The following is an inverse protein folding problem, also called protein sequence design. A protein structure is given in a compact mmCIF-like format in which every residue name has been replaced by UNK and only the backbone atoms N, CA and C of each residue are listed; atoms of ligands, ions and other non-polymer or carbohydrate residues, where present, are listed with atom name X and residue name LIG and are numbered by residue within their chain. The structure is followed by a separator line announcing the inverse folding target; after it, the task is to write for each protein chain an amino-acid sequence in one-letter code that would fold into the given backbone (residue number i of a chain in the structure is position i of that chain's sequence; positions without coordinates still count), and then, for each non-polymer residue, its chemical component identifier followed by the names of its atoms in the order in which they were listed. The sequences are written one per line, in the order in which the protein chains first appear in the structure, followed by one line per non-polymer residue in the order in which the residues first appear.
data_IF_193170293807
#
_entry.id   IF_193170293807
#
_cell.length_a   1.000
_cell.length_b   1.000
_cell.length_c   1.000
_cell.angle_alpha   90.00
_cell.angle_beta   90.00
_cell.angle_gamma   90.00
#
_symmetry.space_group_name_H-M   'P 1'
#
loop_
_entity.id
_entity.type
_entity.pdbx_description
1 polymer ?
#
# COMPACT_ATOMS: atom_id res chain seq x y z
N UNK A 1 -0.08 29.50 1.99
CA UNK A 1 0.08 28.67 2.49
C UNK A 1 0.52 27.95 3.65
N UNK A 2 0.26 28.37 5.11
CA UNK A 2 0.07 27.82 6.30
C UNK A 2 -1.42 26.81 6.54
N UNK A 3 -2.18 27.46 5.76
CA UNK A 3 -3.60 26.19 5.61
C UNK A 3 -3.75 25.25 4.86
N UNK A 4 -3.27 25.16 3.94
CA UNK A 4 -3.05 24.32 3.11
C UNK A 4 -2.28 22.98 3.42
N UNK A 5 -1.39 23.40 4.32
CA UNK A 5 -0.07 22.13 4.76
C UNK A 5 -0.96 21.99 5.97
N UNK A 6 -1.76 22.63 6.89
CA UNK A 6 -2.44 21.99 7.73
C UNK A 6 -3.18 20.90 7.61
N UNK A 7 -3.88 20.91 6.45
CA UNK A 7 -5.03 20.40 5.48
C UNK A 7 -4.61 18.65 5.02
N UNK A 8 -2.99 19.03 4.46
CA UNK A 8 -1.88 18.15 4.17
C UNK A 8 -1.45 17.11 5.41
N UNK A 9 -1.35 17.65 6.58
CA UNK A 9 -1.18 17.19 7.77
C UNK A 9 -2.23 16.27 8.31
N UNK A 10 -2.94 16.76 8.36
CA UNK A 10 -4.60 16.26 8.94
C UNK A 10 -5.18 15.23 8.45
N UNK A 11 -4.58 14.79 7.20
CA UNK A 11 -5.43 13.76 5.98
C UNK A 11 -4.47 12.70 6.12
N UNK A 12 -3.11 13.51 6.05
CA UNK A 12 -1.97 12.49 6.17
C UNK A 12 -2.03 11.68 8.00
N UNK A 13 -2.08 12.19 8.99
CA UNK A 13 -2.46 11.72 10.44
C UNK A 13 -3.69 10.98 10.42
N UNK A 14 -4.76 11.56 9.96
CA UNK A 14 -6.17 11.01 9.63
C UNK A 14 -5.75 9.02 9.09
N UNK A 15 -5.00 9.25 7.85
CA UNK A 15 -4.84 7.90 7.21
C UNK A 15 -3.89 6.93 7.92
N UNK A 16 -2.73 7.87 8.60
CA UNK A 16 -1.59 6.78 9.86
C UNK A 16 -2.59 6.12 10.53
N UNK A 17 -3.66 6.94 11.00
CA UNK A 17 -4.43 6.26 11.85
C UNK A 17 -5.62 5.06 11.45
N UNK A 18 -6.17 5.28 10.55
CA UNK A 18 -6.60 4.18 9.65
C UNK A 18 -5.50 3.37 8.90
N UNK A 19 -4.33 3.38 9.03
CA UNK A 19 -3.98 2.24 8.53
C UNK A 19 -3.16 1.47 9.32
N UNK A 20 -3.02 2.23 10.61
CA UNK A 20 -2.65 1.36 12.08
C UNK A 20 -3.72 0.48 12.39
N UNK A 21 -4.64 1.13 12.40
CA UNK A 21 -6.10 0.03 12.89
C UNK A 21 -6.19 -1.19 11.82
N UNK A 22 -5.99 -0.68 10.53
CA UNK A 22 -6.35 -1.98 9.45
C UNK A 22 -5.30 -2.69 9.03
N UNK A 23 -3.81 -2.03 9.02
CA UNK A 23 -2.68 -3.44 8.76
C UNK A 23 -1.88 -3.64 9.94
N UNK A 24 -2.39 -3.27 11.42
CA UNK A 24 -2.00 -4.11 12.65
C UNK A 24 -2.75 -5.58 13.20
N UNK A 25 -4.14 -5.22 12.74
CA UNK A 25 -4.93 -6.51 12.83
C UNK A 25 -4.49 -7.94 12.46
N UNK A 26 -3.84 -8.41 10.95
CA UNK A 26 -2.97 -9.29 10.32
C UNK A 26 -2.10 -10.20 10.82
N UNK A 27 -1.35 -9.92 11.86
CA UNK A 27 -0.68 -10.69 12.05
C UNK A 27 -1.30 -11.51 14.03
N UNK A 28 -2.29 -11.17 13.87
CA UNK A 28 -3.07 -11.68 15.20
C UNK A 28 -4.42 -12.56 14.97
N UNK A 29 -4.26 -13.01 13.48
CA UNK A 29 -5.38 -13.37 12.93
C UNK A 29 -5.58 -14.65 13.93
N UNK A 30 -4.45 -15.65 13.78
CA UNK A 30 -4.19 -17.03 14.21
C UNK A 30 -5.03 -16.85 15.50
N UNK A 31 -4.40 -16.36 16.80
CA UNK A 31 -4.49 -15.72 17.81
C UNK A 31 -6.19 -15.83 18.29
N UNK A 32 -6.62 -14.86 17.05
CA UNK A 32 -8.48 -14.35 17.26
C UNK A 32 -9.07 -15.67 16.80
N UNK A 33 -8.99 -17.15 15.55
CA UNK A 33 -9.00 -17.60 15.87
C UNK A 33 -9.27 -18.48 17.08
N UNK A 34 -8.06 -19.01 17.44
CA UNK A 34 -8.24 -19.90 18.14
C UNK A 34 -8.64 -19.50 19.89
N UNK A 35 -8.02 -18.55 20.59
CA UNK A 35 -8.25 -17.75 21.74
C UNK A 35 -9.64 -16.84 22.08
N UNK A 36 -9.94 -16.18 20.85
CA UNK A 36 -11.29 -15.38 20.48
C UNK A 36 -12.59 -16.28 20.04
N UNK A 37 -12.50 -17.12 19.07
CA UNK A 37 -13.65 -17.31 18.24
C UNK A 37 -13.45 -19.43 18.36
N UNK A 38 -12.62 -19.70 19.13
CA UNK A 38 -12.56 -20.94 19.60
C UNK A 38 -12.38 -21.95 18.36
N UNK A 39 -11.84 -21.89 17.04
CA UNK A 39 -11.54 -22.22 16.14
C UNK A 39 -10.12 -22.96 16.03
N UNK A 40 -10.55 -24.44 15.26
CA UNK A 40 -9.35 -24.85 15.21
C UNK A 40 -8.39 -24.87 13.91
N UNK A 41 -9.44 -24.13 13.10
CA UNK A 41 -8.84 -23.32 11.76
C UNK A 41 -7.98 -22.29 11.26
N UNK A 42 -6.97 -22.49 12.59
CA UNK A 42 -5.76 -21.40 12.31
C UNK A 42 -5.47 -21.28 10.47
N UNK A 43 -5.43 -22.36 9.58
CA UNK A 43 -5.01 -22.15 8.87
C UNK A 43 -5.59 -21.00 7.36
N UNK A 44 -6.89 -20.57 8.62
CA UNK A 44 -7.82 -19.58 8.01
C UNK A 44 -7.01 -18.55 7.85
N UNK A 45 -6.17 -17.77 9.06
CA UNK A 45 -5.47 -17.27 9.07
C UNK A 45 -5.09 -16.22 7.85
N UNK A 46 -4.79 -17.15 6.95
CA UNK A 46 -4.30 -16.36 5.91
C UNK A 46 -5.18 -15.96 4.47
N UNK A 47 -6.39 -16.30 5.10
CA UNK A 47 -7.45 -16.01 3.74
C UNK A 47 -7.90 -14.94 4.40
N UNK A 48 -7.93 -15.29 5.49
CA UNK A 48 -8.48 -13.91 6.30
C UNK A 48 -7.74 -12.66 6.08
N UNK A 49 -6.76 -13.00 5.83
CA UNK A 49 -5.61 -11.20 5.56
C UNK A 49 -6.16 -10.93 4.03
N UNK A 50 -6.61 -12.00 3.34
CA UNK A 50 -6.52 -11.83 1.65
C UNK A 50 -7.92 -10.91 1.74
N UNK A 51 -9.01 -11.54 2.58
CA UNK A 51 -10.38 -10.87 2.39
C UNK A 51 -10.77 -9.52 1.97
N UNK A 52 -9.97 -8.70 2.95
CA UNK A 52 -10.17 -7.29 3.17
C UNK A 52 -9.62 -6.75 1.92
N UNK A 53 -8.32 -7.21 1.27
CA UNK A 53 -7.55 -6.72 0.01
C UNK A 53 -8.44 -6.97 -0.88
N UNK A 54 -8.84 -8.43 -1.24
CA UNK A 54 -9.93 -9.03 -2.51
C UNK A 54 -11.10 -8.10 -2.17
N UNK A 55 -11.79 -7.43 -1.48
CA UNK A 55 -13.00 -6.22 -1.62
C UNK A 55 -12.75 -5.43 -1.76
N UNK A 56 -11.41 -4.71 -1.06
CA UNK A 56 -10.75 -3.44 -1.65
C UNK A 56 -10.48 -3.04 -3.21
N UNK A 57 -10.09 -4.55 -3.87
CA UNK A 57 -9.83 -4.63 -4.96
C UNK A 57 -11.06 -4.15 -5.72
N UNK A 58 -12.10 -4.68 -5.54
CA UNK A 58 -13.55 -5.14 -5.87
C UNK A 58 -14.10 -3.58 -6.25
N UNK A 59 -14.18 -3.54 -4.97
CA UNK A 59 -15.16 -1.46 -4.77
C UNK A 59 -14.48 -0.39 -4.95
N UNK A 60 -12.77 -0.46 -4.50
CA UNK A 60 -11.95 0.67 -5.10
C UNK A 60 -12.63 1.38 -6.70
N UNK A 61 -13.07 0.76 -7.73
CA UNK A 61 -12.72 1.62 -8.63
C UNK A 61 -14.69 2.10 -9.12
N UNK A 62 -15.38 1.60 -7.90
CA UNK A 62 -17.10 2.28 -7.76
C UNK A 62 -16.72 3.55 -6.85
N UNK A 63 -16.23 3.13 -5.80
CA UNK A 63 -15.90 4.53 -5.11
C UNK A 63 -15.30 5.57 -5.46
N UNK A 64 -14.11 5.45 -6.43
CA UNK A 64 -13.33 6.20 -7.15
C UNK A 64 -14.49 6.53 -8.00
N UNK A 65 -15.42 6.76 -9.02
CA UNK A 65 -16.28 6.95 -9.74
C UNK A 65 -17.29 7.91 -8.94
N UNK A 66 -17.32 7.39 -7.67
CA UNK A 66 -18.60 7.99 -6.84
C UNK A 66 -18.06 9.49 -6.77
N UNK A 67 -16.77 9.55 -6.29
CA UNK A 67 -15.98 10.84 -5.77
C UNK A 67 -15.61 11.34 -6.47
N UNK A 68 -15.93 10.72 -8.19
CA UNK A 68 -15.73 12.09 -9.35
C UNK A 68 -17.37 12.79 -9.62
N UNK A 69 -18.50 12.42 -8.97
CA UNK A 69 -19.80 12.71 -8.96
C UNK A 69 -19.80 13.74 -7.92
N UNK A 70 -19.08 13.49 -6.76
CA UNK A 70 -19.98 13.93 -5.69
C UNK A 70 -18.38 14.78 -4.52
N UNK A 71 -18.95 15.65 -3.83
CA UNK A 71 -17.79 15.95 -2.83
C UNK A 71 -16.82 15.11 -2.20
N UNK A 72 -15.44 14.81 -2.52
CA UNK A 72 -14.73 14.26 -2.30
C UNK A 72 -14.53 13.76 -0.41
N UNK A 73 -15.03 15.40 0.18
CA UNK A 73 -15.06 14.95 1.79
C UNK A 73 -16.19 14.32 2.18
N UNK A 74 -17.09 14.03 1.85
CA UNK A 74 -18.01 13.21 2.70
C UNK A 74 -17.69 11.62 2.43
N UNK A 75 -17.66 11.44 1.14
CA UNK A 75 -16.75 10.29 0.81
C UNK A 75 -15.56 9.77 1.64
N UNK A 76 -14.39 10.56 1.95
CA UNK A 76 -13.38 10.20 2.95
C UNK A 76 -13.94 10.15 4.33
N UNK A 77 -15.49 10.85 4.78
CA UNK A 77 -15.66 10.17 5.90
C UNK A 77 -15.88 9.51 6.07
N UNK A 78 -17.46 9.05 4.66
CA UNK A 78 -17.81 7.37 4.90
C UNK A 78 -16.49 6.98 4.72
N UNK A 79 -15.78 6.31 4.28
CA UNK A 79 -14.73 5.47 4.22
C UNK A 79 -13.55 5.37 5.86
N UNK A 80 -13.71 6.58 6.65
CA UNK A 80 -13.46 5.92 8.19
C UNK A 80 -14.44 5.50 8.73
N UNK A 81 -15.76 6.16 8.65
CA UNK A 81 -16.79 5.59 9.52
C UNK A 81 -17.13 3.94 8.95
N UNK A 82 -17.15 3.78 7.38
CA UNK A 82 -17.38 2.54 7.19
C UNK A 82 -16.15 1.45 7.39
N UNK A 83 -15.07 1.83 8.07
CA UNK A 83 -13.95 0.98 8.71
C UNK A 83 -13.88 0.98 10.13
N UNK A 84 -14.44 1.84 11.22
CA UNK A 84 -15.06 1.78 12.14
C UNK A 84 -15.94 0.94 12.31
N UNK A 85 -17.22 0.81 11.62
CA UNK A 85 -18.26 0.12 11.90
C UNK A 85 -18.08 -1.52 11.49
N UNK A 86 -17.20 -1.54 10.10
CA UNK A 86 -16.70 -2.94 10.10
C UNK A 86 -15.70 -3.54 10.88
N UNK A 87 -15.12 -2.63 11.78
CA UNK A 87 -14.11 -2.90 12.97
C UNK A 87 -14.91 -3.33 14.59
N UNK A 88 -15.70 -2.70 14.31
CA UNK A 88 -17.20 -3.03 15.77
C UNK A 88 -17.55 -4.20 15.21
N UNK A 89 -18.23 -4.45 14.08
CA UNK A 89 -19.29 -5.65 13.57
C UNK A 89 -17.81 -6.87 14.14
N UNK A 90 -16.32 -6.92 13.58
CA UNK A 90 -15.35 -7.95 13.68
C UNK A 90 -15.07 -8.19 15.25
N UNK A 91 -15.41 -7.48 15.90
CA UNK A 91 -14.67 -6.78 17.09
C UNK A 91 -15.85 -7.77 18.36
N UNK A 92 -17.15 -7.34 17.80
CA UNK A 92 -18.55 -8.10 18.17
C UNK A 92 -18.49 -9.47 18.03
N UNK A 93 -17.93 -9.94 16.67
CA UNK A 93 -17.87 -11.39 16.60
C UNK A 93 -18.14 -12.56 16.99
N UNK A 94 -19.10 -13.24 17.11
CA UNK A 94 -19.61 -14.39 18.11
C UNK A 94 -18.75 -15.92 17.12
N UNK A 95 -18.75 -15.42 15.84
CA UNK A 95 -18.11 -16.83 15.20
C UNK A 95 -16.96 -15.98 14.12
N UNK A 96 -16.64 -17.08 13.70
CA UNK A 96 -15.70 -16.91 12.13
C UNK A 96 -16.32 -16.36 11.25
N UNK A 97 -17.86 -16.91 10.98
CA UNK A 97 -18.56 -15.71 9.84
C UNK A 97 -18.78 -14.76 10.20
N UNK A 98 -19.38 -14.39 11.37
CA UNK A 98 -19.77 -12.85 11.54
C UNK A 98 -18.29 -11.68 11.27
N UNK A 99 -17.08 -12.58 12.24
CA UNK A 99 -15.42 -12.05 11.61
C UNK A 99 -15.65 -11.75 10.05
N UNK A 100 -15.61 -13.10 9.60
CA UNK A 100 -15.43 -12.62 8.13
C UNK A 100 -16.21 -11.57 7.39
N UNK A 101 -17.31 -11.42 7.95
CA UNK A 101 -18.46 -10.15 7.45
C UNK A 101 -17.68 -8.92 7.88
N UNK A 102 -17.44 -8.89 8.88
CA UNK A 102 -16.75 -7.76 9.18
C UNK A 102 -15.35 -7.25 8.54
N UNK A 103 -14.65 -8.62 7.72
CA UNK A 103 -13.53 -8.45 7.05
C UNK A 103 -13.66 -7.98 5.79
N UNK A 104 -15.31 -8.43 5.40
CA UNK A 104 -15.50 -8.17 3.84
C UNK A 104 -15.96 -6.55 3.61
N UNK A 105 -16.97 -5.89 5.01
CA UNK A 105 -17.08 -4.61 4.87
C UNK A 105 -16.23 -3.53 4.94
N UNK A 106 -15.03 -4.05 5.56
CA UNK A 106 -13.70 -3.28 6.33
C UNK A 106 -13.20 -3.16 4.59
N UNK A 107 -13.14 -4.39 3.64
CA UNK A 107 -12.72 -3.81 2.13
C UNK A 107 -13.31 -3.27 1.39
N UNK A 108 -14.94 -3.69 2.06
CA UNK A 108 -16.23 -2.54 1.24
C UNK A 108 -16.34 -1.25 1.47
N UNK A 109 -15.91 -1.15 2.74
CA UNK A 109 -16.99 0.02 2.83
C UNK A 109 -14.95 1.14 3.28
N UNK A 110 -13.98 0.51 3.53
CA UNK A 110 -12.86 1.11 3.87
C UNK A 110 -12.57 2.29 2.32
N UNK A 111 -11.06 2.08 1.73
CA UNK A 111 -10.18 2.48 1.01
C UNK A 111 -10.06 4.04 1.38
N UNK A 112 -9.57 3.89 2.51
CA UNK A 112 -9.39 5.67 3.26
C UNK A 112 -8.42 5.85 2.33
N UNK A 113 -7.34 5.49 1.99
CA UNK A 113 -6.24 5.83 1.48
C UNK A 113 -6.35 6.43 -0.06
N UNK A 114 -7.17 5.59 -0.92
CA UNK A 114 -7.78 6.31 -2.37
C UNK A 114 -8.75 7.65 -2.31
N UNK A 115 -9.41 7.72 -1.06
CA UNK A 115 -10.16 8.72 -0.88
C UNK A 115 -9.65 9.94 -0.25
N UNK A 116 -8.50 9.36 0.45
CA UNK A 116 -7.47 10.58 0.54
C UNK A 116 -6.78 11.32 -0.50
N UNK A 117 -6.19 10.12 -0.89
CA UNK A 117 -5.36 10.90 -2.13
C UNK A 117 -6.79 12.15 -2.92
N UNK A 118 -7.61 11.00 -3.38
CA UNK A 118 -8.50 11.59 -4.23
C UNK A 118 -8.88 13.16 -3.50
N UNK A 119 -9.00 13.35 -2.32
CA UNK A 119 -9.23 14.62 -1.61
C UNK A 119 -8.36 15.53 -1.81
N UNK A 120 -6.97 15.29 -1.69
CA UNK A 120 -5.53 15.45 -1.72
C UNK A 120 -5.10 16.51 -2.68
N UNK A 121 -6.12 15.99 -3.55
CA UNK A 121 -6.06 16.42 -5.73
C UNK A 121 -7.08 17.55 -5.64
N UNK A 122 -7.65 18.09 -4.52
CA UNK A 122 -8.75 19.42 -4.58
C UNK A 122 -7.64 20.62 -3.69
N UNK A 123 -6.58 20.30 -3.39
CA UNK A 123 -5.61 20.87 -3.04
C UNK A 123 -4.17 21.51 -4.02
N UNK A 124 -3.98 21.08 -4.40
CA UNK A 124 -2.41 20.81 -4.56
C UNK A 124 -2.93 20.00 -6.27
N UNK A 125 -1.47 20.11 -6.64
CA UNK A 125 -1.54 19.15 -8.12
C UNK A 125 0.06 19.42 -8.58
N UNK A 126 0.44 18.46 -9.49
CA UNK A 126 1.65 18.28 -10.30
C UNK A 126 2.73 17.73 -9.07
N UNK A 127 4.17 19.00 -9.06
CA UNK A 127 5.06 18.36 -8.06
C UNK A 127 4.94 18.44 -6.81
N UNK A 128 3.89 19.12 -6.04
CA UNK A 128 3.18 19.32 -5.03
C UNK A 128 2.12 18.08 -4.72
N UNK A 129 1.82 17.31 -5.76
CA UNK A 129 0.55 16.54 -5.25
C UNK A 129 1.45 15.36 -5.30
N UNK A 130 2.60 15.04 -6.05
CA UNK A 130 3.44 14.01 -5.82
C UNK A 130 3.95 13.56 -4.38
N UNK A 131 4.47 15.13 -4.17
CA UNK A 131 4.74 14.88 -2.93
C UNK A 131 3.83 14.62 -1.75
N UNK A 132 2.78 14.86 -1.63
CA UNK A 132 1.58 14.76 -0.86
C UNK A 132 1.61 13.30 -1.02
N UNK A 133 1.11 12.18 -1.92
CA UNK A 133 1.55 10.88 -2.37
C UNK A 133 2.40 10.47 -1.40
N UNK A 134 3.73 10.71 -1.93
CA UNK A 134 4.74 10.17 -0.81
C UNK A 134 5.00 10.26 0.61
N UNK A 135 3.92 11.29 1.17
CA UNK A 135 3.60 11.56 2.65
C UNK A 135 2.66 10.84 2.88
N UNK A 136 1.73 10.23 2.18
CA UNK A 136 0.92 9.11 2.89
C UNK A 136 1.09 8.14 2.38
N UNK A 137 2.47 7.72 1.30
CA UNK A 137 2.83 6.51 1.63
C UNK A 137 3.46 6.11 2.80
N UNK A 138 4.78 7.34 3.20
CA UNK A 138 5.28 7.64 4.67
C UNK A 138 4.43 7.68 5.46
N UNK A 139 3.07 7.73 6.23
CA UNK A 139 2.31 7.21 7.03
C UNK A 139 1.80 5.85 6.98
N UNK A 140 1.49 4.87 5.78
CA UNK A 140 1.24 3.65 5.53
C UNK A 140 1.96 3.04 6.22
N UNK A 141 3.40 3.11 5.77
CA UNK A 141 4.49 2.62 5.98
C UNK A 141 5.06 2.57 7.51
N UNK A 142 4.68 4.06 8.15
CA UNK A 142 5.36 3.99 9.51
C UNK A 142 3.80 2.87 10.71
N UNK A 143 2.59 3.23 9.99
CA UNK A 143 1.66 2.52 10.56
C UNK A 143 1.51 1.44 10.11
N UNK A 144 2.59 0.62 9.17
CA UNK A 144 2.83 -0.89 9.14
C UNK A 144 3.74 -1.27 10.51
N UNK A 145 4.86 -0.71 9.91
CA UNK A 145 5.72 -0.79 11.26
C UNK A 145 5.39 -0.77 13.09
N UNK A 146 4.84 0.34 13.07
CA UNK A 146 4.36 0.74 14.56
C UNK A 146 3.11 -0.11 14.85
N UNK A 147 2.18 -0.46 14.14
CA UNK A 147 1.19 -1.15 14.41
C UNK A 147 1.28 -2.60 15.27
N UNK A 148 1.80 -4.05 14.29
CA UNK A 148 1.84 -4.78 15.16
C UNK A 148 2.49 -4.67 16.73
N UNK A 149 3.86 -3.78 16.48
CA UNK A 149 4.56 -3.42 17.75
C UNK A 149 3.09 -3.36 19.00
N UNK A 150 2.63 -1.88 18.63
CA UNK A 150 2.05 -1.34 19.94
C UNK A 150 0.64 -2.59 20.20
N UNK A 151 -0.12 -2.68 19.20
CA UNK A 151 -1.11 -4.05 19.34
C UNK A 151 -0.48 -4.90 20.07
N UNK A 152 0.74 -5.70 19.89
CA UNK A 152 0.90 -6.52 20.78
C UNK A 152 1.27 -6.84 22.10
N UNK A 153 1.63 -4.98 22.39
CA UNK A 153 2.10 -4.46 23.68
C UNK A 153 0.13 -4.17 24.50
N UNK A 154 -0.57 -4.10 23.62
CA UNK A 154 -2.00 -3.79 24.08
C UNK A 154 -2.58 -5.21 24.16
N UNK A 155 -2.56 -6.24 23.57
CA UNK A 155 -2.28 -7.81 23.46
C UNK A 155 -2.98 -8.06 24.89
N UNK A 156 -1.40 -7.61 25.84
CA UNK A 156 -1.28 -8.37 26.95
C UNK A 156 -2.70 -7.89 27.91
N UNK A 157 -2.63 -6.53 28.03
CA UNK A 157 -4.03 -5.72 28.64
C UNK A 157 -5.34 -6.09 28.39
N UNK A 158 -5.81 -6.93 27.08
CA UNK A 158 -6.88 -7.20 26.77
C UNK A 158 -7.62 -9.33 27.15
N UNK A 159 -8.27 -9.19 27.37
CA UNK A 159 -9.12 -10.41 28.15
C UNK A 159 -9.29 -11.22 26.61
N UNK A 160 -9.08 -10.88 25.69
CA UNK A 160 -9.38 -11.67 24.18
C UNK A 160 -9.07 -10.93 23.39
N UNK A 161 -8.23 -11.50 22.22
CA UNK A 161 -7.33 -10.48 21.15
C UNK A 161 -8.49 -9.69 20.11
N UNK A 162 -9.50 -10.39 20.07
CA UNK A 162 -10.73 -9.90 19.01
C UNK A 162 -11.15 -8.79 20.02
N UNK A 163 -11.05 -8.38 20.64
CA UNK A 163 -11.17 -7.13 21.84
C UNK A 163 -10.49 -6.00 21.28
N UNK A 164 -9.25 -6.22 20.96
CA UNK A 164 -8.63 -5.23 20.16
C UNK A 164 -9.36 -4.64 18.71
N UNK A 165 -10.66 -4.93 18.41
CA UNK A 165 -11.21 -4.66 17.08
C UNK A 165 -11.74 -3.33 18.08
N UNK A 166 -12.57 -3.91 19.08
CA UNK A 166 -13.28 -2.66 19.15
C UNK A 166 -12.53 -1.21 19.57
N UNK A 167 -11.29 -1.36 20.18
CA UNK A 167 -10.38 -0.49 20.58
C UNK A 167 -10.19 0.43 19.61
N UNK A 168 -9.53 -0.46 18.48
CA UNK A 168 -9.08 0.13 17.19
C UNK A 168 -10.69 0.79 16.56
N UNK A 169 -11.33 0.51 16.78
CA UNK A 169 -12.86 1.21 15.88
C UNK A 169 -12.59 2.98 16.06
N UNK A 170 -12.27 2.59 17.62
CA UNK A 170 -12.28 4.20 18.14
C UNK A 170 -11.44 5.53 17.32
N UNK A 171 -10.23 5.08 16.47
CA UNK A 171 -8.89 5.40 15.75
C UNK A 171 -9.78 6.07 14.73
N UNK A 172 -10.76 5.39 13.68
CA UNK A 172 -11.30 6.18 12.35
C UNK A 172 -12.22 6.99 12.60
N UNK A 173 -12.97 6.39 14.17
CA UNK A 173 -13.51 7.48 14.40
C UNK A 173 -13.34 8.81 14.62
N UNK A 174 -12.18 8.85 15.52
CA UNK A 174 -11.47 10.04 16.13
C UNK A 174 -10.98 11.10 14.63
N UNK A 175 -10.33 9.92 13.28
CA UNK A 175 -10.29 10.54 12.43
C UNK A 175 -11.25 10.78 11.65
N UNK A 176 -12.62 10.27 11.66
CA UNK A 176 -13.70 11.14 10.76
C UNK A 176 -13.92 12.25 11.82
N UNK A 177 -14.17 12.26 12.87
CA UNK A 177 -13.94 13.71 14.15
C UNK A 177 -13.14 14.74 13.16
N UNK A 178 -11.59 14.63 13.16
CA UNK A 178 -11.21 15.52 12.74
C UNK A 178 -11.32 15.76 11.10
N UNK A 179 -11.66 15.07 10.51
CA UNK A 179 -12.15 15.27 8.78
C UNK A 179 -13.12 16.46 8.84
N UNK A 180 -14.22 16.55 9.93
CA UNK A 180 -15.31 16.91 9.67
C UNK A 180 -14.97 18.75 9.72
N UNK A 181 -13.88 18.81 10.08
CA UNK A 181 -13.74 20.41 11.04
C UNK A 181 -12.62 20.60 8.86
N UNK A 182 -12.34 19.94 8.41
CA UNK A 182 -11.70 20.46 7.32
C UNK A 182 -12.27 21.29 6.22
N UNK A 183 -12.05 21.70 5.37
CA UNK A 183 -12.79 22.39 4.26
C UNK A 183 -13.15 21.43 3.50
N UNK A 184 -14.25 21.98 2.39
CA UNK A 184 -15.08 21.23 1.32
C UNK A 184 -14.27 20.29 0.28
N UNK A 185 -14.58 19.39 -0.06
CA UNK A 185 -13.28 18.60 -1.25
C UNK A 185 -13.69 18.92 -2.52
N UNK A 186 -14.51 19.70 -3.03
CA UNK A 186 -15.31 20.33 -4.11
C UNK A 186 -13.61 20.76 -4.83
N UNK A 187 -13.68 19.97 -5.91
CA UNK A 187 -12.73 20.50 -7.08
C UNK A 187 -13.39 21.90 -7.79
N UNK A 188 -12.69 23.02 -8.08
CA UNK A 188 -12.87 23.66 -8.53
C UNK A 188 -13.89 23.43 -10.23
N UNK A 189 -15.21 24.14 -10.04
CA UNK A 189 -15.77 23.74 -11.54
C UNK A 189 -14.80 23.71 -12.64
N UNK A 190 -13.96 22.92 -13.40
CA UNK A 190 -13.30 22.77 -14.17
C UNK A 190 -14.58 22.75 -15.40
N UNK A 191 -14.68 24.08 -16.16
CA UNK A 191 -15.24 24.11 -17.18
C UNK A 191 -14.76 22.78 -18.12
N UNK A 192 -16.01 21.84 -18.51
CA UNK A 192 -15.74 20.74 -19.34
C UNK A 192 -15.39 20.65 -20.86
N UNK A 193 -13.86 21.55 -20.85
CA UNK A 193 -13.26 21.44 -21.94
C UNK A 193 -13.17 20.56 -22.46
N UNK A 194 -13.98 20.14 -23.20
CA UNK A 194 -14.37 18.75 -24.33
C UNK A 194 -12.97 18.45 -25.38
N UNK A 195 -11.93 18.18 -24.44
CA UNK A 195 -10.41 17.80 -25.70
C UNK A 195 -9.90 16.85 -24.62
N UNK A 196 -9.63 15.96 -25.47
CA UNK A 196 -8.51 14.95 -24.75
C UNK A 196 -7.28 15.63 -24.19
N UNK A 197 -7.53 15.72 -22.56
CA UNK A 197 -6.30 16.26 -21.81
C UNK A 197 -5.37 15.16 -21.64
N UNK A 198 -4.38 15.22 -22.51
CA UNK A 198 -3.31 14.33 -22.40
C UNK A 198 -2.69 15.73 -21.59
N UNK A 199 -1.87 15.64 -20.37
CA UNK A 199 -1.41 16.36 -19.19
C UNK A 199 0.03 16.57 -20.78
N UNK A 200 0.18 17.51 -21.34
CA UNK A 200 1.47 17.65 -22.43
C UNK A 200 2.25 17.51 -21.45
N UNK A 201 3.18 16.48 -21.96
CA UNK A 201 4.43 15.81 -21.40
C UNK A 201 4.56 14.93 -20.14
N UNK A 202 2.98 13.69 -20.10
CA UNK A 202 2.96 13.31 -19.33
C UNK A 202 4.34 12.15 -19.75
N UNK A 203 5.00 11.48 -19.08
CA UNK A 203 5.80 10.18 -19.66
C UNK A 203 5.07 8.85 -19.83
N UNK A 204 3.90 8.68 -18.83
CA UNK A 204 3.19 7.45 -18.97
C UNK A 204 1.80 7.71 -19.10
N UNK A 205 0.91 6.17 -19.90
CA UNK A 205 -0.26 6.68 -19.82
C UNK A 205 -0.85 6.06 -18.31
N UNK A 206 -2.09 6.71 -18.59
CA UNK A 206 -3.11 5.76 -16.55
C UNK A 206 -2.69 4.21 -16.87
N UNK A 207 -3.47 3.49 -18.09
CA UNK A 207 -3.06 1.90 -18.03
C UNK A 207 -1.29 1.53 -17.75
N UNK A 208 -0.15 2.08 -18.05
CA UNK A 208 1.00 2.21 -17.86
C UNK A 208 1.50 1.98 -16.71
N UNK A 209 0.87 2.96 -16.02
CA UNK A 209 1.27 3.44 -14.59
C UNK A 209 0.00 2.24 -14.09
N UNK A 210 -1.09 2.22 -14.53
CA UNK A 210 -1.46 0.43 -12.77
C UNK A 210 -0.86 -0.79 -13.01
N UNK A 211 -0.59 -1.34 -14.53
CA UNK A 211 0.18 -1.91 -14.68
C UNK A 211 1.51 -2.25 -14.09
N UNK A 212 2.70 -1.03 -13.77
CA UNK A 212 3.79 -0.82 -13.38
C UNK A 212 3.11 -1.00 -12.11
N UNK A 213 1.98 -0.52 -11.07
CA UNK A 213 2.00 -0.46 -9.84
C UNK A 213 1.25 -1.69 -9.14
N UNK A 214 0.95 -2.15 -10.32
CA UNK A 214 0.69 -3.91 -10.26
C UNK A 214 1.52 -4.75 -9.86
N UNK A 215 2.54 -4.67 -10.88
CA UNK A 215 3.63 -5.29 -11.10
C UNK A 215 4.54 -5.32 -9.78
N UNK A 216 4.71 -3.93 -9.19
CA UNK A 216 5.41 -3.59 -8.00
C UNK A 216 4.87 -4.15 -6.71
N UNK A 217 3.94 -3.55 -6.47
CA UNK A 217 2.85 -4.29 -5.33
C UNK A 217 3.12 -6.40 -4.96
N UNK A 218 2.45 -6.81 -6.81
CA UNK A 218 3.38 -8.17 -6.90
C UNK A 218 4.41 -8.63 -6.37
N UNK A 219 5.66 -8.35 -6.87
CA UNK A 219 6.98 -8.71 -7.07
C UNK A 219 7.28 -8.34 -5.31
N UNK A 220 6.58 -7.64 -4.52
CA UNK A 220 7.14 -6.94 -3.38
C UNK A 220 6.58 -8.19 -2.24
N UNK A 221 5.07 -8.03 -2.76
CA UNK A 221 4.47 -8.86 -1.34
C UNK A 221 4.42 -10.54 -1.92
N UNK A 222 4.90 -10.91 -3.01
CA UNK A 222 4.94 -12.16 -3.35
C UNK A 222 6.12 -12.80 -2.52
N UNK A 223 6.86 -12.22 -1.70
CA UNK A 223 7.87 -12.86 -0.62
C UNK A 223 7.64 -13.10 0.63
N UNK A 224 6.52 -11.77 1.21
CA UNK A 224 6.07 -11.68 2.22
C UNK A 224 5.88 -12.90 3.20
N UNK A 225 4.59 -13.85 3.00
CA UNK A 225 4.32 -15.39 3.43
C UNK A 225 5.67 -16.00 3.68
N UNK A 226 6.44 -16.21 3.25
CA UNK A 226 7.52 -16.68 3.28
C UNK A 226 8.58 -16.50 3.52
N UNK A 227 8.93 -15.07 3.72
CA UNK A 227 10.65 -14.44 4.25
C UNK A 227 10.81 -14.88 5.61
N UNK A 228 9.83 -14.80 6.64
CA UNK A 228 10.33 -15.13 7.92
C UNK A 228 11.40 -16.76 7.81
N UNK A 229 9.83 -17.65 7.45
CA UNK A 229 10.47 -18.92 7.62
C UNK A 229 11.50 -19.51 6.79
N UNK A 230 11.54 -18.31 5.37
CA UNK A 230 12.81 -18.61 5.04
C UNK A 230 14.31 -18.39 5.60
N UNK A 231 14.36 -17.15 6.24
CA UNK A 231 15.06 -16.42 7.02
C UNK A 231 16.10 -17.50 7.76
N UNK A 232 14.95 -18.12 8.63
CA UNK A 232 15.02 -18.63 9.92
C UNK A 232 15.76 -20.07 9.43
N UNK A 233 14.93 -21.17 8.41
CA UNK A 233 15.31 -22.34 8.12
C UNK A 233 16.77 -22.28 7.47
N UNK A 234 16.73 -21.03 6.82
CA UNK A 234 18.24 -20.66 5.77
C UNK A 234 19.40 -20.44 6.74
N UNK A 235 19.13 -20.66 8.33
CA UNK A 235 20.13 -20.36 9.68
C UNK A 235 20.45 -18.85 9.49
N UNK A 236 20.18 -17.66 8.91
CA UNK A 236 20.39 -16.17 8.81
C UNK A 236 19.30 -15.58 10.19
N UNK A 237 18.41 -15.72 10.16
CA UNK A 237 17.77 -15.12 11.47
C UNK A 237 17.52 -16.21 12.57
N UNK A 238 18.19 -16.27 13.77
CA UNK A 238 18.56 -16.64 15.01
C UNK A 238 17.00 -16.70 15.84
N UNK A 239 16.34 -15.99 15.56
CA UNK A 239 15.16 -16.07 16.38
C UNK A 239 14.06 -15.07 15.15
N UNK A 240 12.36 -15.79 15.30
CA UNK A 240 11.54 -14.94 14.88
C UNK A 240 11.76 -13.30 14.91
N UNK A 241 11.97 -12.48 16.12
CA UNK A 241 12.18 -11.43 15.92
C UNK A 241 13.17 -10.87 15.04
N UNK A 242 14.68 -11.47 14.98
CA UNK A 242 15.75 -11.10 13.95
C UNK A 242 15.30 -11.06 12.79
N UNK A 243 14.47 -11.67 12.13
CA UNK A 243 13.87 -12.24 11.08
C UNK A 243 12.59 -10.96 10.76
N UNK A 244 11.62 -10.50 11.50
CA UNK A 244 11.14 -9.56 11.65
C UNK A 244 11.28 -8.46 11.43
N UNK A 245 12.77 -8.05 12.06
CA UNK A 245 13.61 -7.08 11.70
C UNK A 245 13.93 -6.35 10.45
N UNK A 246 13.99 -7.99 10.09
CA UNK A 246 14.80 -8.04 8.47
C UNK A 246 13.41 -7.92 7.35
N UNK A 247 12.74 -8.16 7.77
CA UNK A 247 11.16 -8.35 6.95
C UNK A 247 11.26 -6.62 6.93
N UNK A 248 10.97 -5.95 8.03
CA UNK A 248 10.70 -4.83 8.16
C UNK A 248 11.60 -3.66 7.61
N UNK A 249 13.26 -4.18 7.66
CA UNK A 249 14.27 -2.90 7.02
C UNK A 249 14.04 -2.44 5.70
N UNK A 250 13.19 -2.96 4.38
CA UNK A 250 13.13 -2.30 3.89
C UNK A 250 11.97 -0.67 3.41
N UNK A 251 10.97 -0.82 4.65
CA UNK A 251 9.94 -0.26 4.92
C UNK A 251 10.51 0.78 6.10
N UNK A 252 11.83 0.70 6.71
CA UNK A 252 12.34 1.41 7.37
C UNK A 252 13.42 2.34 6.37
N UNK A 253 14.53 1.98 5.26
CA UNK A 253 14.64 2.83 4.56
C UNK A 253 13.89 3.59 3.73
N UNK A 254 12.50 3.11 3.54
CA UNK A 254 11.51 3.74 2.52
C UNK A 254 11.12 5.07 3.81
N UNK A 255 11.18 5.01 4.87
CA UNK A 255 10.66 5.93 6.15
C UNK A 255 12.23 7.34 5.90
N UNK A 256 13.18 6.71 6.27
CA UNK A 256 13.95 7.83 5.91
C UNK A 256 14.78 8.16 4.41
N UNK A 257 14.51 7.24 3.57
CA UNK A 257 15.11 7.45 2.42
C UNK A 257 13.96 8.31 1.27
N UNK A 258 12.79 8.26 1.90
CA UNK A 258 12.04 9.36 0.93
C UNK A 258 12.09 10.65 0.69
N UNK A 259 12.61 11.13 1.26
CA UNK A 259 12.04 12.57 1.13
C UNK A 259 13.80 13.09 0.44
N UNK A 260 14.84 12.27 1.14
CA UNK A 260 15.96 12.70 0.19
C UNK A 260 15.90 12.41 -1.18
N UNK A 261 16.17 11.15 -1.41
CA UNK A 261 15.18 10.73 -2.86
C UNK A 261 14.57 10.79 -3.48
N UNK A 262 13.06 11.46 -2.91
CA UNK A 262 12.20 12.18 -3.68
C UNK A 262 12.80 13.72 -4.59
N UNK A 263 13.53 14.62 -3.58
CA UNK A 263 14.28 15.72 -3.95
C UNK A 263 15.46 15.02 -4.83
N UNK A 264 15.63 14.19 -4.66
CA UNK A 264 16.97 14.21 -5.76
C UNK A 264 16.16 13.39 -7.43
N UNK A 265 14.98 12.83 -7.08
CA UNK A 265 14.94 12.40 -8.10
C UNK A 265 13.43 13.48 -8.87
N UNK A 266 13.62 14.56 -8.12
CA UNK A 266 12.26 15.52 -8.65
C UNK A 266 12.84 16.35 -10.19
N UNK A 267 13.71 16.97 -10.39
CA UNK A 267 14.19 16.81 -11.96
C UNK A 267 14.79 15.90 -13.14
N UNK A 268 14.79 14.66 -12.85
CA UNK A 268 15.02 13.60 -13.47
C UNK A 268 13.97 12.62 -14.06
N UNK A 269 13.97 12.19 -15.24
CA UNK A 269 13.04 11.92 -16.21
C UNK A 269 12.71 10.34 -15.12
N UNK A 270 11.67 10.07 -14.64
CA UNK A 270 10.30 8.98 -13.86
C UNK A 270 10.58 8.09 -14.43
N UNK A 271 10.14 7.85 -15.56
CA UNK A 271 10.42 6.66 -16.10
C UNK A 271 11.51 5.81 -16.17
N UNK A 272 13.20 6.58 -16.47
CA UNK A 272 14.11 6.34 -16.47
C UNK A 272 14.51 5.77 -14.42
N UNK A 273 14.23 6.62 -14.23
CA UNK A 273 14.13 6.17 -12.42
C UNK A 273 13.41 5.02 -11.74
N UNK A 274 12.41 5.26 -12.55
CA UNK A 274 11.44 3.77 -12.41
C UNK A 274 12.12 2.33 -13.12
N UNK A 275 12.33 2.61 -13.69
CA UNK A 275 13.74 1.29 -14.68
C UNK A 275 14.63 0.96 -13.48
N UNK A 276 15.57 1.81 -13.28
CA UNK A 276 16.83 1.78 -12.61
C UNK A 276 16.47 1.05 -11.42
N UNK A 277 15.02 1.44 -10.77
CA UNK A 277 15.01 1.40 -9.49
C UNK A 277 14.15 -0.47 -9.37
N UNK A 278 13.30 -0.33 -10.91
CA UNK A 278 12.73 -2.26 -10.72
C UNK A 278 14.28 -3.38 -11.25
N UNK A 279 15.51 -2.60 -11.80
CA UNK A 279 16.52 -3.58 -12.18
C UNK A 279 17.35 -3.70 -10.84
N UNK A 280 17.42 -2.82 -9.75
CA UNK A 280 17.45 -2.55 -7.97
C UNK A 280 16.70 -3.67 -7.34
N UNK A 281 15.54 -3.70 -7.55
CA UNK A 281 14.71 -4.57 -6.38
C UNK A 281 15.05 -6.00 -7.17
N UNK A 282 14.91 -6.18 -8.46
CA UNK A 282 14.87 -7.48 -9.13
C UNK A 282 16.15 -8.11 -8.51
N UNK A 283 17.86 -7.43 -8.87
CA UNK A 283 18.31 -7.61 -8.17
C UNK A 283 19.09 -7.80 -7.02
N UNK A 284 18.23 -7.07 -5.92
CA UNK A 284 17.55 -7.31 -4.22
C UNK A 284 16.90 -8.71 -4.24
N UNK A 285 16.28 -8.85 -5.09
CA UNK A 285 15.11 -10.38 -4.22
C UNK A 285 16.15 -11.45 -5.26
N UNK A 286 17.16 -11.51 -6.00
CA UNK A 286 17.78 -12.13 -6.62
C UNK A 286 19.12 -12.90 -5.45
N UNK A 287 19.32 -11.57 -4.93
CA UNK A 287 20.79 -11.50 -4.03
C UNK A 287 20.27 -12.37 -2.62
N UNK A 288 19.09 -11.85 -2.31
CA UNK A 288 18.87 -12.76 -1.13
C UNK A 288 18.35 -14.19 -1.22
N UNK A 289 18.02 -14.95 -2.33
CA UNK A 289 18.08 -16.61 -3.05
C UNK A 289 19.07 -16.85 -2.33
N UNK A 290 20.72 -16.22 -2.85
CA UNK A 290 21.76 -16.87 -2.52
C UNK A 290 22.69 -16.35 -1.32
N UNK A 291 21.86 -15.29 -0.64
CA UNK A 291 22.57 -15.06 1.03
C UNK A 291 22.71 -16.33 1.60
N UNK A 292 23.53 -16.02 2.45
CA UNK A 292 23.92 -17.46 3.26
C UNK A 292 24.78 -16.92 4.31
N UNK A 293 24.66 -15.63 4.84
CA UNK A 293 25.02 -15.28 6.02
C UNK A 293 23.84 -14.35 6.27
N UNK A 294 23.58 -13.77 7.79
CA UNK A 294 22.49 -12.23 8.37
C UNK A 294 22.95 -11.53 7.41
N UNK A 295 24.87 -10.97 7.30
CA UNK A 295 25.00 -9.45 7.02
C UNK A 295 24.80 -9.49 5.54
N UNK A 296 25.07 -10.51 4.76
CA UNK A 296 24.44 -10.59 3.34
C UNK A 296 23.10 -10.72 3.11
N UNK A 297 21.97 -10.98 3.91
CA UNK A 297 20.80 -10.96 3.79
C UNK A 297 20.24 -9.39 4.06
N UNK A 298 20.92 -8.60 5.11
CA UNK A 298 20.82 -7.56 5.43
C UNK A 298 21.31 -6.49 4.19
N UNK A 299 22.28 -6.47 3.72
CA UNK A 299 22.84 -5.55 2.65
C UNK A 299 21.59 -5.99 1.77
N UNK A 300 21.16 -6.70 1.36
CA UNK A 300 20.46 -7.29 0.06
C UNK A 300 18.82 -6.24 0.42
N UNK A 301 18.41 -6.53 2.16
CA UNK A 301 17.57 -6.29 2.55
C UNK A 301 17.11 -4.51 2.21
N UNK A 302 18.70 -3.66 2.19
CA UNK A 302 18.54 -2.68 2.27
C UNK A 302 18.59 -2.08 1.13
N UNK A 303 19.15 -2.52 -0.11
CA UNK A 303 19.60 -2.95 -1.51
C UNK A 303 18.12 -2.47 -1.87
N UNK A 304 16.98 -3.66 -1.90
CA UNK A 304 15.38 -3.50 -1.57
C UNK A 304 15.00 -2.73 -1.29
N UNK A 305 15.28 -1.91 0.02
CA UNK A 305 14.49 -0.85 0.76
C UNK A 305 15.03 0.33 -0.15
N UNK A 306 16.21 0.31 -0.70
CA UNK A 306 16.83 1.92 -2.04
C UNK A 306 15.83 1.63 -2.83
N UNK A 307 15.73 0.47 -3.42
CA UNK A 307 15.29 -0.01 -4.72
C UNK A 307 13.36 0.49 -4.82
N UNK A 308 12.89 0.16 -3.52
CA UNK A 308 11.40 -0.14 -3.50
C UNK A 308 11.16 1.51 -3.13
N UNK A 309 11.73 2.26 -2.20
CA UNK A 309 11.83 3.63 -2.49
C UNK A 309 12.00 4.52 -3.46
N UNK A 310 12.92 4.21 -4.07
CA UNK A 310 13.23 4.72 -5.62
C UNK A 310 11.84 4.77 -6.60
N UNK A 311 11.50 3.33 -6.54
CA UNK A 311 10.11 3.06 -7.30
C UNK A 311 8.97 3.70 -7.13
N UNK A 312 8.75 3.75 -5.89
CA UNK A 312 7.16 3.84 -5.47
C UNK A 312 7.66 6.22 -5.40
N UNK A 313 8.53 6.21 -5.36
CA UNK A 313 8.88 7.75 -5.19
C UNK A 313 8.10 8.21 -6.98
N UNK A 314 9.52 7.54 -7.78
CA UNK A 314 9.15 7.78 -9.45
C UNK A 314 7.29 7.78 -9.63
N UNK A 315 6.63 6.00 -9.26
CA UNK A 315 5.61 5.96 -9.63
C UNK A 315 4.56 7.02 -8.83
N UNK A 316 4.49 7.66 -7.84
CA UNK A 316 4.23 8.55 -7.35
C UNK A 316 3.88 9.95 -8.08
N UNK A 317 5.40 9.95 -8.86
CA UNK A 317 5.42 11.33 -10.10
C UNK A 317 4.76 11.08 -11.14
N UNK A 318 4.61 9.67 -11.85
CA UNK A 318 3.84 9.34 -12.80
C UNK A 318 2.30 9.33 -12.63
N UNK A 319 1.95 8.73 -11.39
CA UNK A 319 1.02 8.93 -10.45
C UNK A 319 0.15 10.66 -10.96
N UNK A 320 1.03 11.00 -10.23
CA UNK A 320 0.50 12.84 -10.03
C UNK A 320 0.61 13.37 -11.61
N UNK A 321 1.05 13.19 -12.82
CA UNK A 321 1.01 13.42 -14.15
C UNK A 321 -0.05 13.07 -14.81
N UNK A 322 -0.88 11.50 -14.59
CA UNK A 322 -1.86 11.25 -15.44
C UNK A 322 -3.07 11.34 -14.56
N UNK A 323 -3.07 11.74 -13.03
CA UNK A 323 -4.29 12.18 -12.45
C UNK A 323 -4.86 14.02 -12.89
N UNK A 324 -6.00 13.73 -13.05
CA UNK A 324 -7.06 14.83 -13.56
C UNK A 324 -7.92 15.20 -12.71
N UNK A 325 -8.36 16.58 -11.71
CA UNK A 325 -8.60 16.95 -10.79
C UNK A 325 -10.31 16.75 -10.54
N UNK A 326 -10.86 16.54 -12.56
CA UNK A 326 -12.32 16.17 -12.69
C UNK A 326 -12.25 14.89 -12.54
N UNK A 327 -11.36 13.70 -12.47
CA UNK A 327 -11.58 12.76 -12.32
C UNK A 327 -10.42 11.56 -11.28
N UNK A 328 -10.22 12.41 -10.32
CA UNK A 328 -9.12 12.08 -9.73
C UNK A 328 -9.43 10.72 -8.62
N UNK A 329 -10.89 11.01 -8.23
CA UNK A 329 -11.74 9.71 -7.42
C UNK A 329 -11.57 8.97 -8.47
N UNK A 330 -12.00 8.33 -9.64
CA UNK A 330 -11.52 7.08 -10.79
C UNK A 330 -10.06 6.93 -11.08
N UNK A 331 -9.63 7.69 -10.98
CA UNK A 331 -8.35 7.57 -11.15
C UNK A 331 -7.47 6.80 -10.06
N UNK A 332 -7.73 7.18 -9.05
CA UNK A 332 -7.30 6.49 -7.41
C UNK A 332 -7.85 5.37 -7.00
N UNK A 333 -9.24 5.08 -7.44
CA UNK A 333 -9.98 3.99 -7.20
C UNK A 333 -9.32 3.02 -7.99
N UNK A 334 -9.25 3.35 -9.20
CA UNK A 334 -8.81 2.12 -10.10
C UNK A 334 -7.42 1.71 -9.88
N UNK A 335 -5.87 2.89 -9.45
CA UNK A 335 -5.21 2.49 -9.85
C UNK A 335 -5.01 1.93 -8.15
N UNK A 336 -5.83 1.90 -7.02
CA UNK A 336 -5.85 1.31 -5.98
C UNK A 336 -6.47 -0.31 -6.44
N UNK A 337 -7.36 -0.59 -7.07
CA UNK A 337 -7.82 -1.94 -7.51
C UNK A 337 -6.44 -2.39 -8.02
N UNK A 338 -5.51 -2.19 -8.88
CA UNK A 338 -4.60 -2.80 -9.56
C UNK A 338 -3.70 -2.94 -8.43
N UNK A 339 -3.54 -2.47 -7.79
CA UNK A 339 -2.09 -2.33 -6.61
C UNK A 339 -2.84 -3.93 -5.98
N UNK A 340 -4.04 -3.46 -5.43
CA UNK A 340 -4.67 -4.94 -4.10
C UNK A 340 -4.84 -6.09 -5.28
N UNK A 341 -5.06 -5.89 -6.94
CA UNK A 341 -4.96 -6.92 -7.06
C UNK A 341 -3.68 -7.75 -7.24
N UNK A 342 -2.54 -7.32 -7.63
CA UNK A 342 -1.23 -7.66 -7.69
C UNK A 342 -1.30 -7.95 -6.18
N UNK A 343 -1.41 -7.54 -4.68
CA UNK A 343 -1.33 -8.05 -3.80
C UNK A 343 -2.20 -9.30 -3.61
N UNK A 344 -3.25 -9.89 -4.11
CA UNK A 344 -4.13 -11.01 -3.34
C UNK A 344 -3.54 -11.88 -4.69
N UNK A 345 -2.94 -11.88 -6.33
CA UNK A 345 -2.64 -12.62 -7.15
C UNK A 345 -0.70 -12.98 -6.10
N UNK A 346 0.17 -11.96 -5.48
CA UNK A 346 0.89 -12.64 -5.27
C UNK A 346 0.88 -13.37 -4.38
N UNK A 347 0.02 -13.58 -2.92
CA UNK A 347 -0.55 -13.87 -1.62
C UNK A 347 -0.69 -15.53 -2.61
N UNK A 348 -1.64 -15.87 -3.69
CA UNK A 348 -2.06 -17.39 -3.95
C UNK A 348 -1.32 -17.41 -4.99
N UNK A 349 -0.22 -17.19 -5.68
CA UNK A 349 1.21 -17.15 -6.41
C UNK A 349 1.91 -17.50 -5.36
N UNK A 350 2.11 -17.33 -4.00
CA UNK A 350 3.07 -17.49 -3.37
C UNK A 350 2.71 -18.78 -2.54
N UNK A 351 1.47 -18.85 -2.19
CA UNK A 351 1.23 -20.24 -1.67
C UNK A 351 1.78 -21.36 -2.28
N UNK A 352 1.00 -21.30 -3.59
CA UNK A 352 0.91 -21.99 -4.33
C UNK A 352 2.48 -22.55 -5.10
N UNK A 353 3.27 -21.57 -4.75
CA UNK A 353 4.48 -22.23 -5.50
C UNK A 353 5.77 -22.48 -4.25
N UNK A 354 5.63 -21.92 -3.21
CA UNK A 354 6.57 -22.15 -2.25
C UNK A 354 6.12 -23.59 -1.36
N UNK A 355 4.45 -24.44 -2.02
CA UNK A 355 4.06 -25.49 -1.39
C UNK A 355 4.65 -26.47 -2.44
N UNK A 356 4.57 -26.29 -3.64
CA UNK A 356 5.50 -26.97 -4.75
C UNK A 356 6.84 -27.12 -4.91
N UNK A 357 7.41 -26.34 -5.11
CA UNK A 357 8.90 -26.04 -5.06
C UNK A 357 9.54 -26.04 -3.99
N UNK A 358 9.65 -24.88 -3.54
CA UNK A 358 10.30 -24.18 -2.34
C UNK A 358 10.37 -22.83 -1.85
N UNK A 359 10.32 -21.97 -0.67
CA UNK A 359 10.73 -21.14 -0.13
C UNK A 359 11.38 -20.14 -1.04
N UNK A 360 11.98 -20.17 -1.69
CA UNK A 360 12.91 -19.18 -2.44
C UNK A 360 12.35 -19.19 -4.01
N UNK A 361 11.14 -19.75 -4.24
CA UNK A 361 10.59 -19.41 -5.40
C UNK A 361 10.00 -18.13 -5.92
N UNK A 362 9.34 -17.64 -4.80
CA UNK A 362 8.53 -16.22 -4.91
C UNK A 362 9.03 -15.34 -4.92
N UNK A 363 10.59 -15.89 -4.67
CA UNK A 363 11.60 -14.31 -4.76
C UNK A 363 12.12 -14.70 -6.32
N UNK A 364 11.97 -15.62 -7.13
CA UNK A 364 12.85 -15.80 -8.71
C UNK A 364 11.23 -15.24 -9.18
N UNK A 365 9.93 -15.32 -8.87
CA UNK A 365 9.37 -14.78 -9.44
C UNK A 365 8.60 -13.08 -9.63
N UNK A 366 8.92 -12.81 -8.36
CA UNK A 366 9.12 -11.51 -7.80
C UNK A 366 10.03 -10.46 -9.01
N UNK A 367 11.08 -11.42 -9.09
CA UNK A 367 12.54 -10.78 -9.70
C UNK A 367 12.10 -10.83 -11.10
N UNK A 368 11.44 -11.70 -11.51
CA UNK A 368 11.01 -11.82 -12.90
C UNK A 368 10.33 -11.02 -13.59
N UNK A 369 9.20 -10.87 -12.80
CA UNK A 369 7.83 -9.55 -12.49
C UNK A 369 8.69 -8.45 -12.91
N UNK A 370 9.45 -8.10 -12.26
CA UNK A 370 10.52 -6.91 -12.03
C UNK A 370 11.31 -6.49 -13.57
N UNK A 371 11.77 -7.68 -13.97
CA UNK A 371 12.76 -7.52 -14.91
C UNK A 371 12.18 -7.36 -16.50
N UNK A 372 10.99 -8.35 -16.31
CA UNK A 372 10.04 -7.96 -17.52
C UNK A 372 9.26 -6.52 -17.48
N UNK A 373 8.91 -6.12 -16.32
CA UNK A 373 8.50 -4.79 -16.48
C UNK A 373 9.77 -3.58 -17.22
N UNK A 374 10.66 -3.75 -15.79
CA UNK A 374 11.95 -2.97 -16.46
C UNK A 374 12.51 -2.63 -17.85
N UNK A 375 12.34 -4.10 -18.96
CA UNK A 375 12.84 -4.16 -20.17
C UNK A 375 11.36 -3.67 -21.32
N UNK A 376 10.20 -3.83 -20.45
CA UNK A 376 8.94 -3.52 -20.68
C UNK A 376 8.89 -1.56 -21.11
N UNK A 377 9.49 -0.71 -19.88
CA UNK A 377 10.33 0.42 -19.74
C UNK A 377 11.11 0.86 -20.49
N UNK A 378 12.13 -0.07 -20.63
CA UNK A 378 13.39 0.27 -21.70
C UNK A 378 12.87 0.49 -23.47
N UNK A 379 11.72 -0.42 -23.63
CA UNK A 379 11.48 -0.78 -24.97
C UNK A 379 10.78 0.66 -25.37
N UNK A 380 9.52 0.87 -24.35
CA UNK A 380 9.13 2.38 -24.11
C UNK A 380 9.90 3.46 -24.69
N UNK A 381 10.86 3.45 -23.92
CA UNK A 381 11.23 4.98 -23.83
C UNK A 381 12.41 5.09 -24.87
N UNK A 382 12.43 3.66 -26.37
CA UNK A 382 13.25 3.48 -27.61
C UNK A 382 12.62 3.89 -28.33
N UNK A 383 10.87 3.72 -28.77
CA UNK A 383 9.67 3.85 -29.51
C UNK A 383 9.30 5.30 -29.17
N UNK A 384 10.39 6.04 -28.37
CA UNK A 384 9.63 7.76 -27.95
C UNK A 384 10.90 8.47 -28.32
N UNK A 385 11.89 8.80 -29.28
CA UNK A 385 13.29 9.41 -29.15
C UNK A 385 13.36 10.73 -29.11
N UNK A 386 11.98 11.44 -29.07
CA UNK A 386 12.24 12.75 -28.90
C UNK A 386 11.64 13.27 -26.83
N UNK A 387 11.69 12.72 -26.59
CA UNK A 387 11.17 13.56 -24.65
C UNK A 387 12.34 13.38 -24.06
N UNK A 388 13.60 12.93 -24.28
CA UNK A 388 15.03 12.89 -23.25
C UNK A 388 16.24 13.65 -23.46
N UNK A 389 16.38 14.97 -24.02
CA UNK A 389 16.71 15.99 -24.19
C UNK A 389 16.04 17.27 -24.63
N UNK A 390 15.72 17.64 -23.09
CA UNK A 390 15.31 19.52 -23.38
C UNK A 390 14.90 19.67 -21.33
#
# INVERSE_FOLDING_TARGET
MTTQRHVVVTVMGCHFVAAFAALGMPPFFALILEQSLHSDAQFLAGWLYVVPILFTAMSSPWWGKLADRYDKKPLLLRAQLGLAASFLLAGFAPDVRVFVVGLVLQGLLGGTFAASNAYLTTLVSGKALARSLNWMQWSARAALIAAPVGLGVLLVEVESPIQLYRYLALLPLLAAAMLWWLPPGTAPAVEAVAGKPRVAGAEATPWQVYWLQFVLVFSTVVTFPYFIPYAQDAGMAATPAVAGLLFGLPHLVYLVGSLPISRWLEDRGRVSALKVALLLLAASLLGQVWASTWSALTAWRLLMGLGMTAAMVSLNGLIADVVQQARAGSTFGWLESGSKWGAVLAGFTAGLVAHVFDARFPFFIGATALLIASGYLAAMAVARPGLGNS
#
